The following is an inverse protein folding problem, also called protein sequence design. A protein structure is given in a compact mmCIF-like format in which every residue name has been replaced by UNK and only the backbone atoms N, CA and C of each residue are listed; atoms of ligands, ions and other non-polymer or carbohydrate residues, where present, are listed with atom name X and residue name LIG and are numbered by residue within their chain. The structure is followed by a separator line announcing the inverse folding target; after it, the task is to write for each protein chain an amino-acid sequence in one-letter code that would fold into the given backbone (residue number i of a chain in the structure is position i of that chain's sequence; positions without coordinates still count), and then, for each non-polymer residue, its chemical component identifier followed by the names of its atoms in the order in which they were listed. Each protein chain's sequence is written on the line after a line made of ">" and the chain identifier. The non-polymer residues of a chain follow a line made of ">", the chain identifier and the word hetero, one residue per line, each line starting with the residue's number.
data_IF_249708552206
#
_entry.id   IF_249708552206
#
_cell.length_a   1.000
_cell.length_b   1.000
_cell.length_c   1.000
_cell.angle_alpha   90.00
_cell.angle_beta   90.00
_cell.angle_gamma   90.00
#
_symmetry.space_group_name_H-M   'P 1'
#
loop_
_entity.id
_entity.type
_entity.pdbx_description
1 polymer ?
#
# COMPACT_ATOMS: atom_id res chain seq x y z
N UNK A 1 -27.10 0.81 -47.44
CA UNK A 1 -26.74 2.43 -46.82
C UNK A 1 -27.26 2.32 -45.03
N UNK A 2 -26.20 1.72 -44.66
CA UNK A 2 -26.07 1.62 -42.82
C UNK A 2 -25.77 2.57 -42.50
N UNK A 3 -26.18 3.40 -41.41
CA UNK A 3 -25.46 4.50 -40.34
C UNK A 3 -24.39 3.98 -39.59
N UNK A 4 -23.44 4.24 -38.80
CA UNK A 4 -22.33 3.81 -38.42
C UNK A 4 -22.71 4.68 -36.76
N UNK A 5 -22.86 4.25 -35.80
CA UNK A 5 -23.25 5.24 -34.43
C UNK A 5 -22.13 5.79 -33.95
N UNK A 6 -22.48 7.25 -34.24
CA UNK A 6 -21.48 8.28 -33.56
C UNK A 6 -21.35 8.17 -31.76
N UNK A 7 -20.07 7.52 -31.24
CA UNK A 7 -19.72 7.77 -29.84
C UNK A 7 -20.01 8.95 -29.48
N UNK A 8 -20.83 9.59 -28.81
CA UNK A 8 -20.76 10.92 -28.16
C UNK A 8 -19.73 10.95 -26.68
N UNK A 9 -18.57 11.54 -26.31
CA UNK A 9 -17.62 11.76 -25.91
C UNK A 9 -18.02 11.85 -24.56
N UNK A 10 -18.19 11.48 -23.57
CA UNK A 10 -18.22 12.28 -22.23
C UNK A 10 -17.57 12.88 -21.60
N UNK A 11 -17.97 13.74 -20.74
CA UNK A 11 -16.04 14.88 -20.48
C UNK A 11 -15.51 14.26 -19.94
N UNK A 12 -14.30 14.95 -19.92
CA UNK A 12 -12.85 14.55 -19.62
C UNK A 12 -12.88 14.54 -18.09
N UNK A 13 -12.90 13.43 -16.98
CA UNK A 13 -12.15 13.23 -15.88
C UNK A 13 -10.74 13.87 -16.02
N UNK A 14 -10.81 15.14 -15.73
CA UNK A 14 -9.52 15.86 -15.58
C UNK A 14 -8.48 14.78 -14.28
N UNK A 15 -7.27 14.62 -14.75
CA UNK A 15 -6.13 13.88 -13.99
C UNK A 15 -5.60 14.58 -13.00
N UNK A 16 -5.56 14.13 -12.12
CA UNK A 16 -5.84 14.89 -10.69
C UNK A 16 -3.82 14.91 -10.45
N UNK A 17 -3.25 14.41 -11.40
CA UNK A 17 -1.43 14.64 -11.33
C UNK A 17 -1.02 14.66 -12.66
N UNK A 18 -0.69 16.23 -12.48
CA UNK A 18 0.06 16.59 -13.95
C UNK A 18 1.22 16.74 -13.57
N UNK A 19 2.53 16.44 -13.81
CA UNK A 19 3.86 16.72 -14.06
C UNK A 19 3.82 17.51 -15.19
N UNK A 20 3.79 18.44 -15.76
CA UNK A 20 4.22 19.19 -16.56
C UNK A 20 5.93 20.23 -16.41
N UNK A 21 7.17 20.24 -17.23
CA UNK A 21 8.00 21.10 -16.39
C UNK A 21 7.52 22.28 -16.64
N UNK A 22 7.24 23.23 -15.26
CA UNK A 22 7.43 24.85 -16.19
C UNK A 22 8.98 25.01 -15.71
N UNK A 23 9.23 25.37 -16.91
CA UNK A 23 10.49 26.11 -17.26
C UNK A 23 10.31 27.70 -17.06
N UNK A 24 11.05 28.49 -15.29
CA UNK A 24 10.71 29.77 -15.19
C UNK A 24 12.12 30.41 -14.37
N UNK A 25 12.81 30.27 -14.77
CA UNK A 25 13.38 31.48 -13.55
C UNK A 25 13.19 32.26 -12.90
N UNK A 26 13.17 32.57 -12.02
CA UNK A 26 13.54 33.46 -11.02
C UNK A 26 14.23 33.64 -10.06
N UNK A 27 15.33 34.76 -10.39
CA UNK A 27 16.55 35.06 -8.93
C UNK A 27 15.79 36.05 -8.18
N UNK A 28 15.03 35.83 -6.96
CA UNK A 28 14.78 36.24 -6.12
C UNK A 28 14.67 36.28 -4.47
N UNK A 29 15.58 37.06 -3.90
CA UNK A 29 15.69 37.28 -2.10
C UNK A 29 14.61 36.36 -1.45
N UNK A 30 15.82 36.02 -0.20
CA UNK A 30 15.62 35.30 0.87
C UNK A 30 13.74 35.01 1.39
N UNK A 31 13.68 34.22 0.89
CA UNK A 31 12.07 33.98 1.05
C UNK A 31 12.07 32.38 1.11
N UNK A 32 11.56 32.09 2.44
CA UNK A 32 11.34 30.63 3.09
C UNK A 32 10.70 29.75 1.83
N UNK A 33 11.61 28.80 1.12
CA UNK A 33 11.12 28.26 0.37
C UNK A 33 9.97 27.02 0.34
N UNK A 34 8.71 28.06 -0.19
CA UNK A 34 7.36 26.98 -0.01
C UNK A 34 7.98 26.02 -1.01
N UNK A 35 7.45 24.91 -0.36
CA UNK A 35 7.71 23.45 -1.30
C UNK A 35 6.66 23.22 -2.35
N UNK A 36 7.65 22.67 -2.46
CA UNK A 36 6.53 21.98 -4.04
C UNK A 36 5.53 20.90 -3.66
N UNK A 37 4.05 21.71 -3.34
CA UNK A 37 3.29 20.30 -3.25
C UNK A 37 2.88 19.00 -3.71
N UNK A 38 3.25 18.21 -2.87
CA UNK A 38 3.06 16.70 -3.57
C UNK A 38 1.27 16.14 -3.00
N UNK A 39 1.03 15.79 -4.03
CA UNK A 39 -0.38 14.97 -4.24
C UNK A 39 -0.58 13.57 -3.31
N UNK A 40 -0.80 13.91 -1.89
CA UNK A 40 -1.35 12.56 -1.36
C UNK A 40 -2.47 11.88 -1.49
N UNK A 41 -3.14 11.05 -1.20
CA UNK A 41 -4.37 10.21 -1.72
C UNK A 41 -5.46 10.85 -1.05
N UNK A 42 -5.33 11.76 -0.33
CA UNK A 42 -6.61 12.58 0.27
C UNK A 42 -6.51 11.91 1.99
N UNK A 43 -5.65 11.13 2.41
CA UNK A 43 -5.87 10.96 3.61
C UNK A 43 -4.94 12.16 4.45
N UNK A 44 -3.40 12.59 3.85
CA UNK A 44 -2.69 12.83 4.16
C UNK A 44 -2.77 14.48 3.39
N UNK A 45 -3.28 15.85 4.12
CA UNK A 45 -3.24 17.27 3.65
C UNK A 45 -1.20 18.18 3.97
N UNK A 46 -0.99 18.70 3.55
CA UNK A 46 0.26 19.35 4.21
C UNK A 46 1.25 18.61 3.16
N UNK A 47 1.32 18.05 2.78
CA UNK A 47 3.09 17.54 2.50
C UNK A 47 3.77 18.34 0.97
N UNK A 48 4.71 18.24 1.62
CA UNK A 48 5.23 19.23 0.62
C UNK A 48 6.92 18.68 0.22
N UNK A 49 7.41 18.84 -0.91
CA UNK A 49 9.06 18.57 -1.15
C UNK A 49 9.60 19.87 -1.30
N UNK A 50 10.65 19.51 -0.70
CA UNK A 50 11.79 20.71 -0.45
C UNK A 50 13.33 20.03 -0.67
N UNK A 51 13.66 20.06 -1.93
CA UNK A 51 14.94 19.64 -2.34
C UNK A 51 15.04 18.33 -2.54
N UNK A 52 15.57 17.53 -1.85
CA UNK A 52 15.99 15.84 -1.62
C UNK A 52 14.99 15.30 -0.59
N UNK A 53 14.37 16.29 0.51
CA UNK A 53 13.26 15.95 1.39
C UNK A 53 11.94 15.76 1.08
N UNK A 54 11.47 15.30 1.92
CA UNK A 54 9.77 15.89 2.05
C UNK A 54 9.11 16.14 3.30
N UNK A 55 8.44 16.71 3.84
CA UNK A 55 7.98 17.04 4.85
C UNK A 55 6.31 17.26 5.02
N UNK A 56 5.93 16.90 6.17
CA UNK A 56 4.75 16.31 6.53
C UNK A 56 4.18 16.36 7.65
N UNK A 57 3.27 16.56 7.81
CA UNK A 57 2.27 16.88 9.66
C UNK A 57 3.22 15.79 10.01
N UNK A 58 3.40 16.13 11.63
CA UNK A 58 4.04 15.11 12.58
C UNK A 58 2.93 14.35 13.33
N UNK A 59 2.71 13.19 13.67
CA UNK A 59 1.67 12.61 13.83
C UNK A 59 2.20 12.13 14.92
N UNK A 60 1.47 10.85 15.92
CA UNK A 60 2.05 10.60 17.03
C UNK A 60 3.04 9.87 16.93
N UNK A 61 2.53 8.72 15.84
CA UNK A 61 3.40 7.61 15.48
C UNK A 61 4.66 7.96 15.10
N UNK A 62 5.10 9.20 14.45
CA UNK A 62 5.95 9.32 13.16
C UNK A 62 7.59 9.53 13.81
N UNK A 63 7.62 9.31 15.31
CA UNK A 63 8.98 9.46 16.01
C UNK A 63 9.22 7.80 15.94
N UNK A 64 8.39 7.04 16.36
CA UNK A 64 8.00 5.41 16.43
C UNK A 64 8.42 4.98 15.10
N UNK A 65 8.03 4.99 13.83
CA UNK A 65 7.93 5.04 12.47
C UNK A 65 9.60 5.74 11.99
N UNK A 66 9.96 7.05 12.44
CA UNK A 66 11.77 7.13 12.28
C UNK A 66 12.50 6.18 12.99
N UNK A 67 12.13 5.67 13.84
CA UNK A 67 13.31 4.88 14.45
C UNK A 67 13.27 3.53 13.96
N UNK A 68 12.18 3.35 13.20
CA UNK A 68 12.03 1.82 12.89
C UNK A 68 12.68 2.04 11.34
N UNK A 69 12.62 3.25 10.46
CA UNK A 69 13.37 3.59 9.70
C UNK A 69 14.80 3.78 9.20
N UNK A 70 15.39 4.27 10.41
CA UNK A 70 16.92 4.20 11.05
C UNK A 70 17.44 2.82 11.17
N UNK A 71 16.24 2.18 11.66
CA UNK A 71 16.48 0.25 12.02
C UNK A 71 17.10 -0.26 10.40
N UNK A 72 15.87 0.05 9.76
CA UNK A 72 16.11 -0.53 8.35
C UNK A 72 17.23 -0.17 7.19
N UNK A 73 17.37 1.20 7.63
CA UNK A 73 18.79 1.03 7.14
C UNK A 73 19.79 1.23 7.62
N UNK A 74 20.39 0.76 8.65
CA UNK A 74 21.26 0.50 9.48
C UNK A 74 21.27 -1.19 9.43
N UNK A 75 20.21 -1.86 9.14
CA UNK A 75 19.99 -3.12 8.47
C UNK A 75 20.75 -3.34 7.03
N UNK A 76 20.64 -2.39 6.52
CA UNK A 76 21.14 -2.49 5.14
C UNK A 76 19.99 -2.29 3.81
N UNK A 77 18.73 -1.76 4.24
CA UNK A 77 17.28 -2.42 3.15
C UNK A 77 17.55 -0.90 3.21
N UNK A 78 17.79 -0.53 1.86
CA UNK A 78 17.87 0.43 1.08
C UNK A 78 16.52 1.16 0.41
N UNK A 79 15.35 -0.02 0.51
CA UNK A 79 14.08 0.20 0.02
C UNK A 79 13.43 1.34 0.55
N UNK A 80 13.22 2.27 1.54
CA UNK A 80 12.55 3.07 2.02
C UNK A 80 13.10 4.45 1.95
N UNK A 81 12.20 5.50 2.76
CA UNK A 81 12.92 6.58 3.06
C UNK A 81 13.49 6.70 4.18
N UNK A 82 14.64 7.49 4.12
CA UNK A 82 15.65 8.17 5.52
C UNK A 82 15.01 8.92 6.40
N UNK A 83 15.34 8.67 7.10
CA UNK A 83 14.63 10.11 8.66
C UNK A 83 15.31 10.92 8.62
N UNK A 84 15.17 11.99 8.88
CA UNK A 84 16.07 13.34 9.67
C UNK A 84 15.25 14.11 10.85
N UNK A 85 14.32 12.98 11.10
CA UNK A 85 13.93 14.19 12.50
C UNK A 85 12.42 14.93 12.23
N UNK A 86 12.46 16.42 12.88
CA UNK A 86 11.70 17.34 12.96
C UNK A 86 12.36 18.43 12.67
N UNK A 87 11.33 19.29 11.46
CA UNK A 87 12.12 20.53 11.36
C UNK A 87 11.51 21.71 12.74
N UNK A 88 12.19 22.81 12.15
CA UNK A 88 11.93 23.94 13.04
C UNK A 88 10.14 24.15 13.06
N UNK A 89 9.73 23.23 11.96
CA UNK A 89 7.84 24.12 12.16
C UNK A 89 7.02 23.20 12.71
N UNK A 90 7.83 21.88 12.96
CA UNK A 90 7.21 21.33 14.04
C UNK A 90 6.95 19.49 12.54
N UNK A 91 7.13 20.08 11.37
CA UNK A 91 7.15 18.64 10.57
C UNK A 91 8.15 17.93 10.48
N UNK A 92 7.12 16.63 10.30
CA UNK A 92 8.31 14.93 10.42
C UNK A 92 8.94 15.32 8.80
N UNK A 93 10.24 15.12 8.57
CA UNK A 93 11.43 15.19 7.40
C UNK A 93 11.98 14.16 7.16
N UNK A 94 11.48 13.46 5.94
CA UNK A 94 12.20 12.35 5.68
C UNK A 94 12.76 12.47 3.96
N UNK A 95 13.62 11.68 3.73
CA UNK A 95 13.97 11.30 2.48
C UNK A 95 12.86 11.65 0.95
N UNK A 96 13.02 12.14 0.05
CA UNK A 96 11.99 12.16 -1.28
C UNK A 96 13.13 10.95 -1.72
N UNK A 97 12.33 9.99 -2.23
CA UNK A 97 12.42 8.83 -2.99
C UNK A 97 11.83 8.61 -4.16
N UNK A 98 13.17 8.78 -5.10
CA UNK A 98 13.56 8.96 -6.26
C UNK A 98 12.65 7.75 -7.23
N UNK A 99 11.61 7.93 -8.07
CA UNK A 99 11.10 7.18 -9.15
C UNK A 99 9.88 7.40 -9.03
N UNK A 100 8.71 6.34 -9.99
CA UNK A 100 7.70 6.43 -10.30
C UNK A 100 6.60 5.82 -9.45
N UNK A 101 5.46 6.25 -9.18
CA UNK A 101 4.43 5.47 -8.28
C UNK A 101 3.77 4.66 -9.26
N UNK A 102 2.80 3.58 -8.87
CA UNK A 102 2.18 2.76 -9.40
C UNK A 102 0.84 3.75 -8.84
N UNK A 103 -0.06 4.44 -9.73
CA UNK A 103 -1.39 4.74 -9.41
C UNK A 103 -2.27 4.35 -9.22
N UNK A 104 -3.64 4.48 -8.39
CA UNK A 104 -4.73 3.53 -8.73
C UNK A 104 -5.04 2.15 -9.25
N UNK A 105 -4.75 2.47 -10.65
CA UNK A 105 -4.80 1.18 -11.66
C UNK A 105 -3.38 1.06 -12.16
N UNK A 106 -3.11 -0.13 -11.81
CA UNK A 106 -1.66 -0.33 -12.38
C UNK A 106 -1.84 0.08 -14.22
N UNK A 107 -0.94 0.36 -15.03
CA UNK A 107 -0.97 0.36 -16.30
C UNK A 107 -0.49 -1.42 -16.35
N UNK A 108 -1.00 -1.99 -17.99
CA UNK A 108 -0.95 -2.90 -18.01
C UNK A 108 0.47 -3.32 -18.07
N UNK A 109 2.05 -2.94 -18.06
CA UNK A 109 2.97 -2.94 -17.93
C UNK A 109 3.70 -2.65 -16.92
N UNK A 110 2.33 -2.36 -15.62
CA UNK A 110 2.81 -3.03 -14.37
C UNK A 110 2.09 -4.06 -13.52
N UNK A 111 1.22 -4.54 -14.28
CA UNK A 111 0.45 -5.63 -14.02
C UNK A 111 1.18 -7.00 -14.22
N UNK A 112 2.40 -7.04 -14.98
CA UNK A 112 2.94 -8.48 -15.10
C UNK A 112 3.54 -9.17 -13.96
N UNK A 113 3.56 -10.27 -14.20
CA UNK A 113 4.82 -11.19 -12.86
C UNK A 113 5.82 -10.99 -12.67
N UNK A 114 6.78 -10.39 -13.39
CA UNK A 114 8.23 -9.62 -13.04
C UNK A 114 7.92 -8.46 -11.99
N UNK A 115 6.33 -8.14 -12.03
CA UNK A 115 6.39 -7.05 -10.78
C UNK A 115 5.87 -7.65 -9.55
N UNK A 116 5.33 -8.90 -9.51
CA UNK A 116 4.68 -9.67 -8.37
C UNK A 116 6.10 -10.10 -8.08
N UNK A 117 7.14 -10.70 -8.92
CA UNK A 117 8.45 -11.06 -8.44
C UNK A 117 9.04 -10.23 -7.56
N UNK A 118 9.26 -9.10 -8.17
CA UNK A 118 10.34 -7.81 -7.69
C UNK A 118 9.75 -7.50 -6.50
N UNK A 119 8.34 -7.11 -6.67
CA UNK A 119 7.90 -6.69 -5.11
C UNK A 119 7.88 -7.89 -4.02
N UNK A 120 7.91 -9.00 -4.38
CA UNK A 120 7.80 -10.18 -3.72
C UNK A 120 8.95 -10.08 -2.86
N UNK A 121 10.57 -10.01 -3.20
CA UNK A 121 11.60 -9.83 -3.33
C UNK A 121 11.81 -8.66 -2.42
N UNK A 122 11.51 -7.37 -2.51
CA UNK A 122 11.44 -6.03 -2.02
C UNK A 122 10.78 -6.51 -0.29
N UNK A 123 9.57 -6.97 -0.36
CA UNK A 123 9.16 -7.58 0.69
C UNK A 123 9.95 -7.99 1.05
N UNK A 124 10.18 -9.07 1.08
CA UNK A 124 11.21 -10.03 1.72
C UNK A 124 12.43 -9.36 2.14
N UNK A 125 13.46 -8.72 1.63
CA UNK A 125 14.14 -8.31 1.74
C UNK A 125 13.86 -7.02 3.30
N UNK A 126 12.67 -6.31 3.38
CA UNK A 126 11.86 -5.81 4.46
C UNK A 126 12.17 -6.32 5.76
N UNK A 127 11.47 -8.02 5.66
CA UNK A 127 11.16 -8.64 6.05
C UNK A 127 12.62 -9.18 6.90
N UNK A 128 13.74 -9.19 6.10
CA UNK A 128 14.96 -9.80 6.68
C UNK A 128 15.44 -8.42 7.76
N UNK A 129 15.36 -7.39 7.04
CA UNK A 129 16.03 -5.89 7.44
C UNK A 129 15.07 -5.78 8.83
N UNK A 130 13.95 -6.25 9.01
CA UNK A 130 12.98 -5.41 9.67
C UNK A 130 13.44 -7.18 11.56
N UNK A 131 13.96 -8.11 11.00
CA UNK A 131 13.87 -9.26 11.66
C UNK A 131 14.87 -8.67 12.79
N UNK A 132 14.70 -8.92 14.55
CA UNK A 132 14.77 -8.58 15.85
C UNK A 132 15.15 -7.26 15.86
N UNK A 133 14.36 -6.45 15.29
CA UNK A 133 14.36 -5.06 16.24
C UNK A 133 13.20 -5.39 16.98
N UNK A 134 13.66 -4.76 18.02
CA UNK A 134 12.38 -4.58 19.36
C UNK A 134 12.68 -3.09 19.15
N UNK A 135 10.66 -2.48 19.14
CA UNK A 135 10.38 -1.16 19.07
C UNK A 135 10.81 -0.52 20.71
N UNK A 136 10.89 0.65 20.98
CA UNK A 136 11.03 1.42 21.88
C UNK A 136 9.73 1.10 23.16
N UNK A 137 10.10 1.29 24.41
CA UNK A 137 8.66 0.85 25.66
C UNK A 137 8.02 1.56 25.09
N UNK A 138 8.13 2.87 24.26
CA UNK A 138 7.28 4.11 24.52
C UNK A 138 6.22 4.66 23.14
N UNK A 139 6.82 2.99 22.29
CA UNK A 139 6.28 3.38 20.65
C UNK A 139 5.09 3.29 20.44
N UNK A 140 4.52 3.83 19.65
CA UNK A 140 2.82 4.59 19.26
C UNK A 140 3.13 4.18 17.73
N UNK A 141 2.28 3.79 17.70
CA UNK A 141 1.71 2.84 16.11
C UNK A 141 0.25 3.60 15.63
N UNK A 142 -0.12 3.31 14.76
CA UNK A 142 -1.20 4.23 14.01
C UNK A 142 -2.24 3.59 14.52
N UNK A 143 -3.37 4.03 14.74
CA UNK A 143 -4.84 3.11 14.82
C UNK A 143 -5.98 3.50 14.19
N UNK A 144 -6.75 2.56 13.76
CA UNK A 144 -7.69 3.23 13.06
C UNK A 144 -8.95 3.71 13.96
N UNK A 145 -9.94 4.54 13.95
CA UNK A 145 -11.11 4.82 14.75
C UNK A 145 -11.65 3.78 15.73
N UNK A 146 -11.67 2.72 15.10
CA UNK A 146 -12.67 1.08 15.67
C UNK A 146 -11.76 0.42 16.27
N UNK A 147 -10.58 0.49 15.76
CA UNK A 147 -9.73 -1.14 16.25
C UNK A 147 -8.24 -0.83 17.27
N UNK A 148 -8.51 0.73 18.02
CA UNK A 148 -7.92 1.50 19.12
C UNK A 148 -7.34 0.02 20.09
N UNK A 149 -6.73 -0.16 20.21
CA UNK A 149 -5.68 -1.27 21.24
C UNK A 149 -6.31 -3.02 21.13
N UNK A 150 -6.70 -3.32 19.76
CA UNK A 150 -7.39 -4.46 19.39
C UNK A 150 -6.06 -5.11 18.25
N UNK A 151 -4.99 -6.46 18.87
CA UNK A 151 -4.47 -6.57 18.45
C UNK A 151 -4.31 -7.10 16.72
N UNK A 152 -3.78 -6.85 16.25
CA UNK A 152 -3.89 -7.46 14.86
C UNK A 152 -3.59 -8.86 14.21
N UNK A 153 -2.53 -9.87 14.78
CA UNK A 153 -2.41 -11.24 15.15
C UNK A 153 -2.01 -11.38 16.42
N UNK A 154 -2.49 -12.72 17.18
CA UNK A 154 -2.52 -13.27 18.76
C UNK A 154 -0.53 -12.83 19.40
N UNK A 155 0.05 -12.96 17.77
CA UNK A 155 1.62 -13.46 17.46
C UNK A 155 2.40 -12.28 16.92
N UNK A 156 3.63 -11.72 17.00
CA UNK A 156 4.00 -10.68 15.79
C UNK A 156 5.27 -11.47 15.92
N UNK A 157 5.80 -11.02 14.35
CA UNK A 157 7.39 -11.86 14.51
C UNK A 157 8.05 -10.72 13.79
N UNK A 158 7.60 -9.42 13.72
CA UNK A 158 8.59 -8.69 13.43
C UNK A 158 7.62 -7.24 12.91
N UNK A 159 8.33 -5.95 13.26
CA UNK A 159 7.29 -4.64 12.49
C UNK A 159 7.62 -4.86 11.11
N UNK A 160 6.35 -4.56 10.18
CA UNK A 160 6.45 -4.32 9.09
C UNK A 160 5.72 -3.02 8.31
N UNK A 161 5.83 -3.06 6.99
CA UNK A 161 5.45 -1.93 6.71
C UNK A 161 3.63 -1.59 6.46
N UNK A 162 2.64 -2.90 5.99
CA UNK A 162 1.74 -3.42 6.47
C UNK A 162 0.36 -2.44 5.26
N UNK A 163 0.98 -1.61 4.55
CA UNK A 163 0.13 -0.95 3.57
C UNK A 163 0.71 -1.37 2.13
N UNK A 164 1.39 -1.97 1.33
CA UNK A 164 1.56 -2.09 0.00
C UNK A 164 -0.08 -1.76 -0.93
N UNK A 165 -0.07 -0.67 -1.22
CA UNK A 165 -1.22 -0.04 -1.76
C UNK A 165 -0.34 0.49 -2.84
N UNK A 166 -0.91 0.73 -4.25
CA UNK A 166 0.07 1.24 -5.37
C UNK A 166 0.57 2.29 -5.23
N UNK A 167 -0.06 2.88 -4.81
CA UNK A 167 0.79 4.58 -4.34
C UNK A 167 1.26 4.77 -3.56
N UNK A 168 2.13 3.60 -2.52
CA UNK A 168 3.18 2.99 -2.02
C UNK A 168 4.19 2.69 -2.31
N UNK A 169 4.22 1.92 -3.47
CA UNK A 169 5.31 1.23 -4.15
C UNK A 169 6.02 2.42 -5.47
N UNK A 170 7.29 2.17 -5.24
CA UNK A 170 8.11 2.79 -6.22
C UNK A 170 8.86 2.28 -6.98
N UNK A 171 8.75 2.88 -8.19
CA UNK A 171 9.10 1.95 -9.78
C UNK A 171 10.66 2.74 -10.03
N UNK A 172 11.21 1.96 -10.51
CA UNK A 172 12.75 2.62 -11.35
C UNK A 172 12.64 1.60 -12.36
N UNK A 173 13.03 1.57 -13.39
CA UNK A 173 13.46 0.94 -14.76
C UNK A 173 12.24 -0.12 -14.42
N UNK A 174 10.65 -0.06 -14.23
CA UNK A 174 9.65 -0.68 -14.32
C UNK A 174 9.48 -1.70 -13.42
N UNK A 175 9.89 -1.51 -12.00
CA UNK A 175 10.02 -2.61 -11.24
C UNK A 175 10.26 -2.26 -9.96
N UNK A 176 9.48 -2.73 -9.06
CA UNK A 176 8.98 -2.60 -7.53
C UNK A 176 10.45 -2.29 -6.88
N UNK A 177 11.09 -1.42 -6.59
CA UNK A 177 12.56 -0.84 -5.85
C UNK A 177 12.64 -0.59 -4.59
N UNK A 178 11.21 0.70 -4.40
CA UNK A 178 11.30 0.99 -3.07
C UNK A 178 9.84 1.11 -2.06
N UNK A 179 9.66 1.39 -0.77
CA UNK A 179 8.46 1.77 -0.38
C UNK A 179 8.31 2.75 0.38
N UNK A 180 7.31 3.72 0.47
CA UNK A 180 7.04 4.77 0.47
C UNK A 180 5.47 4.67 1.50
N UNK A 181 5.17 5.58 2.72
CA UNK A 181 4.33 6.06 3.46
C UNK A 181 4.50 4.70 4.45
N UNK A 182 4.84 4.62 5.59
CA UNK A 182 5.15 3.89 6.26
C UNK A 182 4.11 3.84 7.96
N UNK A 183 2.79 5.03 7.52
CA UNK A 183 2.19 5.33 8.76
C UNK A 183 1.76 4.20 9.11
N UNK A 184 1.29 3.08 8.27
CA UNK A 184 0.81 2.00 9.33
C UNK A 184 1.56 0.79 10.03
N UNK A 185 2.89 1.22 9.45
CA UNK A 185 3.91 0.20 9.84
C UNK A 185 3.37 -0.14 11.64
N UNK A 186 3.52 -1.25 11.95
CA UNK A 186 3.33 -2.10 13.23
C UNK A 186 3.57 -3.37 13.06
N UNK A 187 3.62 -3.93 14.71
CA UNK A 187 4.42 -5.24 15.03
C UNK A 187 3.01 -6.39 13.88
N UNK A 188 3.39 -7.18 13.29
CA UNK A 188 2.88 -8.22 12.49
C UNK A 188 3.74 -9.84 12.47
N UNK A 189 2.76 -9.86 11.45
CA UNK A 189 3.58 -11.78 11.17
C UNK A 189 3.59 -11.46 9.43
N UNK A 190 4.95 -12.40 9.10
CA UNK A 190 5.39 -12.12 7.65
C UNK A 190 3.60 -12.70 6.46
N UNK A 191 2.87 -13.77 6.95
CA UNK A 191 2.11 -14.12 6.05
C UNK A 191 1.10 -12.59 6.41
N UNK A 192 0.79 -12.32 7.24
CA UNK A 192 -0.41 -11.17 7.45
C UNK A 192 0.52 -9.98 6.28
N UNK A 193 1.39 -9.41 6.54
CA UNK A 193 2.27 -8.24 5.24
C UNK A 193 1.70 -8.90 4.02
N UNK A 194 2.11 -10.07 3.89
CA UNK A 194 1.74 -10.84 2.11
C UNK A 194 0.82 -10.95 1.89
N UNK A 195 -0.67 -10.85 2.91
CA UNK A 195 -1.96 -11.30 2.77
C UNK A 195 -2.09 -9.75 2.58
N UNK A 196 -1.27 -8.74 2.63
CA UNK A 196 -2.02 -7.31 2.41
C UNK A 196 -1.36 -6.77 0.94
N UNK A 197 0.21 -7.48 0.69
CA UNK A 197 0.46 -6.84 -0.37
C UNK A 197 -0.26 -7.80 -1.69
N UNK A 198 -0.78 -9.05 -1.60
CA UNK A 198 -1.38 -9.78 -2.31
C UNK A 198 -3.09 -9.24 -2.20
N UNK A 199 -3.54 -8.68 -1.48
CA UNK A 199 -5.09 -7.63 -1.82
C UNK A 199 -5.10 -6.66 -2.56
N UNK A 200 -3.75 -5.86 -2.46
CA UNK A 200 -3.57 -5.12 -3.86
C UNK A 200 -3.11 -5.53 -5.15
N UNK A 201 -2.00 -6.64 -5.10
CA UNK A 201 -1.08 -7.21 -6.29
C UNK A 201 -1.77 -8.23 -7.25
N UNK A 202 -2.22 -9.14 -6.17
CA UNK A 202 -3.04 -10.22 -6.82
C UNK A 202 -4.04 -10.07 -6.30
N UNK A 203 -5.27 -9.14 -6.88
CA UNK A 203 -6.46 -8.43 -6.01
C UNK A 203 -7.36 -9.52 -5.86
N UNK A 204 -6.67 -9.91 -4.49
CA UNK A 204 -8.06 -10.84 -3.71
C UNK A 204 -9.37 -10.90 -3.60
N UNK A 205 -10.07 -10.15 -4.64
CA UNK A 205 -11.40 -9.87 -4.57
C UNK A 205 -12.17 -9.93 -6.03
N UNK A 206 -13.34 -9.78 -5.50
CA UNK A 206 -14.27 -10.35 -7.04
C UNK A 206 -13.74 -9.73 -8.21
N UNK A 207 -13.84 -10.38 -9.54
CA UNK A 207 -13.54 -10.22 -10.99
C UNK A 207 -14.16 -8.53 -11.30
N UNK A 208 -14.99 -8.26 -10.64
CA UNK A 208 -15.81 -6.63 -11.09
C UNK A 208 -15.62 -5.55 -10.41
N UNK A 209 -14.71 -5.81 -9.14
CA UNK A 209 -13.80 -4.72 -8.78
C UNK A 209 -12.37 -5.25 -8.61
N UNK A 210 -11.59 -5.62 -9.59
CA UNK A 210 -10.34 -5.73 -9.40
C UNK A 210 -10.14 -4.90 -10.77
N UNK A 211 -8.67 -4.15 -10.85
CA UNK A 211 -8.34 -3.36 -11.88
C UNK A 211 -8.11 -3.77 -13.50
N UNK A 212 -9.34 -3.21 -14.59
CA UNK A 212 -9.95 -3.60 -15.85
C UNK A 212 -8.19 -4.73 -16.91
N UNK A 213 -7.07 -4.45 -15.87
CA UNK A 213 -5.65 -4.99 -16.46
C UNK A 213 -5.62 -6.28 -16.01
N UNK A 214 -6.39 -6.64 -14.53
CA UNK A 214 -6.63 -7.87 -13.93
C UNK A 214 -7.43 -8.67 -13.99
N UNK A 215 -8.76 -8.22 -14.66
CA UNK A 215 -10.23 -8.37 -14.01
C UNK A 215 -10.06 -10.09 -14.58
N UNK A 216 -9.32 -10.84 -15.61
CA UNK A 216 -9.51 -12.30 -15.86
C UNK A 216 -8.22 -12.75 -15.12
N UNK A 217 -7.69 -12.18 -14.81
CA UNK A 217 -6.22 -12.71 -14.02
C UNK A 217 -6.63 -13.77 -13.36
N UNK A 218 -5.39 -14.76 -13.71
CA UNK A 218 -5.31 -16.09 -13.36
C UNK A 218 -4.83 -15.68 -11.23
N UNK A 219 -5.70 -15.73 -10.32
CA UNK A 219 -5.37 -15.33 -9.23
C UNK A 219 -4.46 -16.11 -8.33
N UNK A 220 -5.14 -17.69 -8.61
CA UNK A 220 -3.91 -18.85 -7.92
C UNK A 220 -3.05 -18.37 -8.55
N UNK A 221 -2.57 -18.52 -9.67
CA UNK A 221 -1.12 -18.57 -10.52
C UNK A 221 -0.46 -17.60 -9.70
N UNK A 222 -0.82 -16.00 -9.69
CA UNK A 222 -0.57 -14.92 -9.44
C UNK A 222 -0.22 -14.87 -7.72
N UNK A 223 -0.99 -15.79 -7.06
CA UNK A 223 -0.29 -15.89 -5.56
C UNK A 223 0.74 -17.17 -5.36
N UNK A 224 1.26 -17.87 -6.52
CA UNK A 224 1.66 -18.95 -6.22
C UNK A 224 3.45 -18.02 -6.91
N UNK A 225 2.58 -17.62 -7.78
CA UNK A 225 3.99 -16.98 -8.35
C UNK A 225 4.83 -16.15 -7.52
N UNK A 226 4.21 -15.00 -6.79
CA UNK A 226 4.26 -14.10 -5.15
C UNK A 226 4.71 -15.19 -4.22
N UNK A 227 4.40 -16.04 -3.77
CA UNK A 227 4.48 -17.21 -2.96
C UNK A 227 5.84 -17.81 -3.54
N UNK A 228 6.56 -18.16 -4.16
CA UNK A 228 7.56 -19.05 -4.78
C UNK A 228 8.54 -17.17 -5.04
N UNK A 229 8.35 -16.49 -5.38
CA UNK A 229 9.75 -15.17 -5.34
C UNK A 229 9.74 -14.84 -3.94
N UNK A 230 9.06 -15.15 -2.86
CA UNK A 230 8.88 -14.52 -1.49
C UNK A 230 9.89 -15.38 -1.04
N UNK A 231 9.21 -16.72 -1.49
CA UNK A 231 10.07 -18.29 -0.45
C UNK A 231 9.26 -18.37 0.65
N UNK A 232 8.07 -18.53 0.58
CA UNK A 232 7.37 -19.07 1.70
C UNK A 232 7.59 -20.54 1.77
N UNK A 233 7.40 -20.87 3.24
CA UNK A 233 7.71 -22.13 3.73
C UNK A 233 6.33 -22.70 3.41
N UNK A 234 6.41 -24.48 3.93
CA UNK A 234 5.26 -25.17 3.63
C UNK A 234 3.98 -24.67 4.57
N UNK A 235 4.65 -24.39 6.06
CA UNK A 235 3.64 -23.63 6.76
C UNK A 235 2.90 -22.33 6.60
N UNK A 236 3.88 -21.06 5.90
CA UNK A 236 3.05 -20.29 5.48
C UNK A 236 2.25 -20.27 4.47
N UNK A 237 2.65 -21.33 3.31
CA UNK A 237 1.74 -21.43 2.24
C UNK A 237 0.26 -22.11 2.67
N UNK A 238 0.26 -22.59 3.55
CA UNK A 238 -1.18 -23.82 4.32
C UNK A 238 -1.69 -22.64 4.96
N UNK A 239 -1.20 -21.35 5.62
CA UNK A 239 -1.84 -20.40 6.75
C UNK A 239 -1.99 -19.74 5.83
N UNK A 240 -1.84 -19.06 4.79
CA UNK A 240 -2.26 -17.88 4.18
C UNK A 240 -3.48 -17.50 3.65
N UNK A 241 -4.53 -18.53 2.72
CA UNK A 241 -5.53 -18.06 2.33
C UNK A 241 -6.54 -18.37 3.76
N UNK A 242 -6.41 -19.13 4.87
CA UNK A 242 -7.16 -19.06 6.22
C UNK A 242 -7.30 -17.54 6.68
N UNK A 243 -5.77 -16.86 6.69
CA UNK A 243 -5.49 -15.56 7.57
C UNK A 243 -5.99 -14.41 6.37
N UNK A 244 -5.66 -14.61 5.40
CA UNK A 244 -6.41 -13.89 4.56
C UNK A 244 -7.98 -13.80 3.92
N UNK A 245 -8.72 -14.27 4.93
CA UNK A 245 -10.10 -14.61 4.78
C UNK A 245 -10.50 -13.28 6.02
N UNK A 246 -9.68 -14.03 7.30
CA UNK A 246 -10.16 -13.48 8.65
C UNK A 246 -9.34 -11.88 7.99
N UNK A 247 -8.47 -11.24 7.34
CA UNK A 247 -8.04 -10.09 7.06
C UNK A 247 -9.04 -9.37 6.66
N UNK A 248 -9.65 -9.90 5.40
CA UNK A 248 -10.71 -8.87 5.19
C UNK A 248 -12.07 -9.14 5.80
N UNK A 249 -12.50 -10.08 6.43
CA UNK A 249 -13.47 -9.88 6.89
C UNK A 249 -13.43 -8.66 8.12
N UNK A 250 -11.45 -8.69 9.04
CA UNK A 250 -11.88 -7.82 10.12
C UNK A 250 -11.70 -6.32 9.52
N UNK A 251 -11.07 -5.97 8.37
CA UNK A 251 -11.53 -5.03 7.31
C UNK A 251 -12.55 -4.52 6.91
N UNK A 252 -13.55 -5.52 6.54
CA UNK A 252 -14.63 -4.90 6.04
C UNK A 252 -15.64 -4.33 7.57
N UNK A 253 -15.37 -5.09 8.43
CA UNK A 253 -15.76 -4.99 10.32
C UNK A 253 -15.23 -3.34 10.87
N UNK A 254 -14.17 -3.43 10.68
CA UNK A 254 -13.38 -2.33 10.86
C UNK A 254 -14.01 -1.01 10.05
N UNK A 255 -13.55 -0.82 8.94
CA UNK A 255 -14.27 0.35 8.11
C UNK A 255 -15.81 0.69 8.02
N UNK A 256 -16.71 -0.50 8.37
CA UNK A 256 -17.95 -0.40 8.94
C UNK A 256 -17.90 0.52 10.24
N UNK A 257 -17.25 0.11 11.06
CA UNK A 257 -17.47 0.75 12.28
C UNK A 257 -16.49 2.06 12.97
N UNK A 258 -15.16 2.13 11.93
CA UNK A 258 -14.96 3.40 11.33
C UNK A 258 -15.57 4.53 10.58
N UNK A 259 -15.85 4.09 10.20
CA UNK A 259 -17.34 5.07 9.62
C UNK A 259 -18.46 5.74 10.15
N UNK A 260 -18.72 5.08 11.05
CA UNK A 260 -19.51 5.67 12.51
C UNK A 260 -18.81 6.94 13.16
N UNK A 261 -17.29 7.02 13.57
CA UNK A 261 -16.56 7.41 14.26
C UNK A 261 -15.56 8.22 13.74
N UNK A 262 -15.43 8.02 12.32
CA UNK A 262 -14.85 9.03 11.77
C UNK A 262 -15.24 9.64 10.26
N UNK A 263 -15.38 10.97 9.67
CA UNK A 263 -15.99 11.67 8.74
C UNK A 263 -15.36 11.01 7.17
N UNK A 264 -13.88 10.80 7.41
CA UNK A 264 -13.06 10.33 6.50
C UNK A 264 -13.66 8.68 6.21
N UNK A 265 -13.67 8.49 7.13
CA UNK A 265 -13.81 6.92 6.82
C UNK A 265 -15.27 6.55 6.49
N UNK A 266 -16.54 7.69 7.00
CA UNK A 266 -17.74 7.60 6.04
C UNK A 266 -17.51 7.47 4.75
N UNK A 267 -16.98 8.86 4.40
CA UNK A 267 -16.85 9.20 2.97
C UNK A 267 -16.47 8.18 2.16
N UNK A 268 -15.47 7.45 2.73
CA UNK A 268 -14.59 6.00 1.79
C UNK A 268 -15.81 4.79 1.66
N UNK A 269 -16.49 5.00 2.77
CA UNK A 269 -17.42 3.34 3.43
C UNK A 269 -19.06 3.73 2.44
N UNK A 270 -19.38 5.47 2.30
CA UNK A 270 -20.77 5.67 1.86
C UNK A 270 -20.76 5.92 -0.23
N UNK A 271 -19.09 6.73 -0.24
CA UNK A 271 -18.99 7.29 -1.57
C UNK A 271 -18.12 6.69 -2.52
N UNK A 272 -17.37 5.59 -1.86
CA UNK A 272 -16.43 5.26 -2.36
C UNK A 272 -14.58 6.23 -2.68
N UNK A 273 -13.55 5.51 -3.07
CA UNK A 273 -12.57 6.43 -3.15
C UNK A 273 -11.50 5.21 -3.25
N UNK A 274 -10.41 5.82 -3.35
CA UNK A 274 -8.74 4.74 -3.88
C UNK A 274 -9.18 3.92 -4.78
N UNK A 275 -8.85 2.54 -4.35
CA UNK A 275 -8.57 1.64 -5.85
C UNK A 275 -9.36 1.08 -6.74
N UNK A 276 -10.59 0.83 -6.25
CA UNK A 276 -11.99 0.74 -6.71
C UNK A 276 -13.04 1.31 -7.39
N UNK A 277 -12.94 2.65 -6.77
CA UNK A 277 -13.88 3.79 -6.69
C UNK A 277 -15.30 3.40 -6.47
N UNK A 278 -15.77 2.84 -6.28
CA UNK A 278 -16.59 1.48 -5.57
C UNK A 278 -16.97 2.30 -4.10
N UNK A 279 -18.23 2.05 -3.25
CA UNK A 279 -18.05 2.54 -1.86
C UNK A 279 -18.04 1.34 -1.39
N UNK A 280 -16.84 1.49 0.12
CA UNK A 280 -16.41 0.44 0.69
C UNK A 280 -17.65 -0.77 1.16
N UNK A 281 -18.68 0.11 1.18
CA UNK A 281 -20.37 -0.81 1.89
C UNK A 281 -20.54 -1.67 0.79
N UNK A 282 -19.99 -1.82 -0.41
CA UNK A 282 -20.66 -2.30 -1.41
C UNK A 282 -19.50 -3.72 -1.73
N UNK A 283 -18.40 -2.84 -2.38
CA UNK A 283 -17.19 -3.86 -2.19
C UNK A 283 -16.58 -4.71 -1.52
N UNK A 284 -16.61 -4.63 -0.01
CA UNK A 284 -15.73 -5.38 0.78
C UNK A 284 -16.80 -6.47 0.93
N UNK A 285 -18.04 -6.44 1.49
CA UNK A 285 -19.08 -7.67 1.57
C UNK A 285 -18.20 -8.39 0.17
N UNK A 286 -18.67 -8.20 -1.08
CA UNK A 286 -18.25 -8.95 -2.25
C UNK A 286 -17.25 -9.59 -2.14
N UNK A 287 -15.92 -8.84 -1.50
CA UNK A 287 -14.35 -9.40 -1.95
C UNK A 287 -14.37 -10.35 -0.73
N UNK A 288 -15.09 -10.21 0.98
CA UNK A 288 -15.14 -11.33 1.67
C UNK A 288 -15.33 -12.52 0.78
N UNK A 289 -17.18 -12.64 0.56
CA UNK A 289 -17.02 -13.51 0.02
C UNK A 289 -16.63 -14.40 -1.18
N UNK A 290 -16.01 -13.87 -2.44
CA UNK A 290 -14.95 -14.07 -2.94
C UNK A 290 -13.59 -14.69 -2.73
N UNK A 291 -13.31 -13.93 -1.39
CA UNK A 291 -11.53 -14.70 -0.98
C UNK A 291 -12.29 -16.06 -0.20
N UNK A 292 -13.27 -16.22 0.18
CA UNK A 292 -13.76 -17.17 1.28
C UNK A 292 -13.87 -18.43 0.68
N UNK A 293 -14.79 -18.38 -1.25
CA UNK A 293 -14.75 -18.92 -2.05
C UNK A 293 -13.99 -19.56 -2.70
N UNK A 294 -12.75 -18.71 -2.96
CA UNK A 294 -11.56 -18.83 -3.85
C UNK A 294 -10.42 -19.73 -2.99
N UNK A 295 -10.63 -19.67 -1.36
CA UNK A 295 -9.41 -19.99 -0.71
C UNK A 295 -8.78 -21.22 -1.12
N UNK A 296 -9.98 -22.61 -1.10
CA UNK A 296 -9.58 -24.04 -1.25
C UNK A 296 -8.79 -24.11 -2.46
N UNK A 297 -9.04 -22.91 -3.61
CA UNK A 297 -8.37 -23.63 -4.64
C UNK A 297 -7.30 -22.90 -4.78
N UNK A 298 -6.85 -21.74 -3.93
CA UNK A 298 -5.83 -21.10 -4.24
C UNK A 298 -4.79 -22.10 -2.85
N UNK A 299 -5.29 -22.12 -1.81
CA UNK A 299 -4.36 -23.41 -1.08
C UNK A 299 -3.86 -24.23 -1.76
N UNK A 300 -4.51 -25.19 -2.50
CA UNK A 300 -4.52 -25.98 -3.17
C UNK A 300 -3.47 -25.95 -4.09
N UNK A 301 -3.00 -24.97 -4.72
CA UNK A 301 -1.95 -24.47 -5.54
C UNK A 301 -0.91 -23.89 -4.93
N UNK A 302 -1.04 -23.53 -3.97
CA UNK A 302 0.15 -22.94 -3.16
C UNK A 302 0.71 -24.27 -2.59
N UNK A 303 0.24 -25.36 -2.07
CA UNK A 303 0.52 -26.39 -1.62
C UNK A 303 0.38 -27.74 -2.36
N UNK A 304 0.26 -27.98 -3.15
CA UNK A 304 0.62 -28.63 -4.36
C UNK A 304 2.11 -29.02 -5.06
N UNK A 305 2.36 -29.92 -5.47
CA UNK A 305 3.22 -30.25 -6.60
C UNK A 305 3.27 -28.82 -7.33
N UNK A 306 4.90 -28.87 -7.44
CA UNK A 306 5.74 -27.98 -7.74
C UNK A 306 4.66 -28.33 -9.82
N UNK A 307 4.60 -27.46 -10.46
CA UNK A 307 3.85 -28.12 -12.03
C UNK A 307 5.15 -27.51 -12.83
#
# INVERSE_FOLDING_TARGET
>A
MARSPQWSASPETRPVYGLEPVLGRSLGCCGVSEGEPLIADGFTKGIVRIGDTVRRPLRPSSLTVQAYLAHLRDAGFTGAPLPFGVDEQGREVLSFVLGDVARWLPPPERAGEEVLVALARLIRALHEASAGWVPPPDAVWYESPANAGRPITDRTELVSHRDYALGNVIFRDGLPAALIDFDLAKPTTRIYDIANALWYWAPLRDPQDRPSVLADADIPHRVAVFADAYGMTAQQRAGLMPLAVDMVRRYHEESRASAELDPVWRQAWEEGGGLVGTPAKVYLPRAEAWVRGAAPAITARLTGPAS
#
